data_IF_058271022568
#
_entry.id   IF_058271022568
#
_cell.length_a   1.000
_cell.length_b   1.000
_cell.length_c   1.000
_cell.angle_alpha   90.00
_cell.angle_beta   90.00
_cell.angle_gamma   90.00
#
_symmetry.space_group_name_H-M   'P 1'
#
loop_
_entity.id
_entity.type
_entity.pdbx_description
1 polymer ?
#
# COMPACT_ATOMS: atom_id res chain seq x y z
N UNK A 1 12.77 -19.84 -19.93
CA UNK A 1 11.41 -19.86 -19.03
C UNK A 1 11.82 -18.46 -18.94
N UNK A 2 10.33 -17.46 -19.01
CA UNK A 2 10.19 -16.33 -18.47
C UNK A 2 9.79 -16.28 -16.75
N UNK A 3 10.64 -15.63 -16.38
CA UNK A 3 10.77 -15.03 -14.99
C UNK A 3 9.23 -14.63 -14.35
N UNK A 4 8.21 -15.36 -13.87
CA UNK A 4 6.83 -14.67 -13.45
C UNK A 4 7.54 -13.87 -12.06
N UNK A 5 6.70 -12.45 -11.89
CA UNK A 5 7.14 -12.03 -10.54
C UNK A 5 5.90 -11.41 -10.19
N UNK A 6 5.75 -11.62 -9.29
CA UNK A 6 4.11 -10.77 -8.25
C UNK A 6 4.52 -9.93 -6.92
N UNK A 7 3.83 -9.15 -7.11
CA UNK A 7 3.69 -8.13 -5.80
C UNK A 7 2.62 -8.61 -4.19
N UNK A 8 3.52 -8.81 -3.43
CA UNK A 8 2.45 -8.57 -2.07
C UNK A 8 2.75 -7.69 -1.39
N UNK A 9 0.96 -6.85 -1.19
CA UNK A 9 0.81 -5.80 -0.65
C UNK A 9 0.20 -5.55 0.69
N UNK A 10 0.54 -5.21 1.58
CA UNK A 10 -0.31 -4.78 2.89
C UNK A 10 -0.20 -3.42 3.22
N UNK A 11 -1.28 -3.35 3.35
CA UNK A 11 -2.03 -1.72 3.78
C UNK A 11 -2.45 -2.09 5.35
N UNK A 12 -1.89 -1.58 6.20
CA UNK A 12 -1.86 -1.16 7.65
C UNK A 12 -2.14 0.21 7.87
N UNK A 13 -2.88 0.62 9.14
CA UNK A 13 -3.06 1.88 9.39
C UNK A 13 -1.85 2.65 9.71
N UNK A 14 -0.82 1.75 10.11
CA UNK A 14 0.40 2.37 10.38
C UNK A 14 1.30 2.97 9.21
N UNK A 15 1.06 2.01 7.89
CA UNK A 15 1.80 2.17 7.03
C UNK A 15 1.39 1.29 5.57
N UNK A 16 1.89 1.27 4.47
CA UNK A 16 1.95 0.15 3.38
C UNK A 16 3.20 -0.48 3.27
N UNK A 17 3.01 -1.93 3.08
CA UNK A 17 4.10 -2.53 2.61
C UNK A 17 4.33 -3.10 1.34
N UNK A 18 5.42 -3.01 0.41
CA UNK A 18 5.04 -3.92 -0.81
C UNK A 18 6.45 -4.66 -0.84
N UNK A 19 6.20 -6.18 -1.36
CA UNK A 19 7.28 -6.85 -1.28
C UNK A 19 7.11 -7.33 -2.89
N UNK A 20 8.51 -7.68 -4.25
CA UNK A 20 8.53 -7.92 -5.28
C UNK A 20 8.60 -9.37 -4.93
N UNK A 21 8.34 -10.80 -5.87
CA UNK A 21 8.10 -12.11 -5.01
C UNK A 21 8.49 -12.40 -6.12
N UNK A 22 9.75 -13.25 -6.69
CA UNK A 22 9.89 -14.12 -7.79
C UNK A 22 9.03 -15.46 -7.46
N UNK A 23 8.63 -15.65 -8.48
CA UNK A 23 7.52 -16.97 -8.51
C UNK A 23 7.97 -18.19 -8.96
N UNK A 24 9.20 -18.42 -9.56
CA UNK A 24 9.88 -19.23 -9.73
C UNK A 24 10.75 -20.01 -8.80
N UNK A 25 11.44 -19.00 -8.12
CA UNK A 25 12.56 -19.52 -6.98
C UNK A 25 11.67 -18.78 -5.65
N UNK A 26 10.47 -19.06 -5.36
CA UNK A 26 9.68 -18.56 -4.25
C UNK A 26 10.47 -17.65 -3.24
N UNK A 27 11.23 -16.59 -3.74
CA UNK A 27 11.80 -15.94 -2.93
C UNK A 27 11.53 -14.19 -2.88
N UNK A 28 11.54 -13.87 -1.84
CA UNK A 28 10.89 -12.11 -1.76
C UNK A 28 12.53 -11.53 -2.25
N UNK A 29 12.65 -10.68 -3.67
CA UNK A 29 13.70 -9.69 -3.71
C UNK A 29 13.84 -8.50 -3.20
N UNK A 30 12.86 -7.79 -2.82
CA UNK A 30 12.62 -6.19 -2.20
C UNK A 30 11.58 -6.34 -1.56
N UNK A 31 11.73 -5.35 -0.31
CA UNK A 31 10.31 -4.83 0.37
C UNK A 31 10.48 -3.22 0.59
N UNK A 32 9.81 -2.09 0.03
CA UNK A 32 9.64 -1.39 0.38
C UNK A 32 8.50 -1.16 1.45
N UNK A 33 8.72 0.02 2.00
CA UNK A 33 7.36 0.06 3.44
C UNK A 33 7.76 1.89 3.56
N UNK A 34 6.04 2.70 3.39
CA UNK A 34 5.85 3.68 3.95
C UNK A 34 6.47 3.92 5.44
N UNK A 35 6.60 5.09 5.67
CA UNK A 35 6.99 5.64 7.29
C UNK A 35 5.50 5.91 8.03
N UNK A 36 4.55 6.07 7.55
CA UNK A 36 2.97 6.03 7.66
C UNK A 36 2.42 5.86 6.94
N UNK A 37 0.88 5.75 7.27
CA UNK A 37 -0.09 5.63 6.27
C UNK A 37 -0.68 7.22 5.59
N UNK A 38 -0.85 7.03 4.22
CA UNK A 38 -1.35 7.65 3.36
C UNK A 38 -2.41 9.22 3.62
N UNK A 39 -3.17 8.72 4.52
CA UNK A 39 -4.64 9.41 4.91
C UNK A 39 -4.50 9.15 6.15
N UNK A 40 -4.60 10.44 6.96
CA UNK A 40 -4.42 11.47 8.06
C UNK A 40 -4.65 10.52 8.98
N UNK A 41 -4.65 10.44 10.31
CA UNK A 41 -4.89 10.02 11.12
C UNK A 41 -3.94 9.05 12.07
N UNK A 42 -4.70 8.09 13.52
CA UNK A 42 -3.77 7.23 14.15
C UNK A 42 -4.48 5.69 13.88
N UNK A 43 -5.80 5.72 13.39
CA UNK A 43 -6.63 4.59 13.92
C UNK A 43 -7.75 4.33 12.20
N UNK A 44 -7.47 3.65 12.13
CA UNK A 44 -9.40 3.21 11.22
C UNK A 44 -9.83 4.34 11.42
N UNK A 45 -10.77 4.84 12.50
CA UNK A 45 -12.04 5.41 12.67
C UNK A 45 -10.87 6.95 12.28
N UNK A 46 -10.20 7.35 12.18
CA UNK A 46 -9.76 8.95 11.52
C UNK A 46 -9.67 8.73 10.05
N UNK A 47 -9.21 7.67 9.58
CA UNK A 47 -9.22 7.10 8.08
C UNK A 47 -10.89 7.28 7.49
N UNK A 48 -11.97 7.13 8.41
CA UNK A 48 -13.45 6.70 8.09
C UNK A 48 -13.07 8.14 7.88
N UNK A 49 -13.29 8.98 8.92
CA UNK A 49 -13.73 10.40 8.96
C UNK A 49 -13.06 11.25 8.19
N UNK A 50 -11.93 11.21 7.39
CA UNK A 50 -11.35 11.88 6.40
C UNK A 50 -11.91 11.24 4.80
N UNK A 51 -12.55 10.21 5.13
CA UNK A 51 -13.02 9.58 3.66
C UNK A 51 -14.49 10.37 3.58
N UNK A 52 -15.09 10.11 4.89
CA UNK A 52 -17.08 10.84 4.96
C UNK A 52 -16.81 12.56 4.54
N UNK A 53 -15.43 13.16 5.48
CA UNK A 53 -15.27 14.80 5.70
C UNK A 53 -15.07 15.39 4.09
N UNK A 54 -13.74 14.93 3.25
CA UNK A 54 -12.88 14.84 2.40
C UNK A 54 -14.01 14.35 0.64
N UNK A 55 -14.09 13.14 0.99
CA UNK A 55 -15.06 12.11 -0.07
C UNK A 55 -14.13 11.00 -0.42
N UNK A 56 -14.96 9.90 -0.53
CA UNK A 56 -14.25 8.71 -1.19
C UNK A 56 -13.30 8.46 -2.29
N UNK A 57 -13.51 9.41 -2.69
CA UNK A 57 -13.01 9.50 -4.30
C UNK A 57 -11.37 9.95 -3.96
N UNK A 58 -11.22 11.36 -3.30
CA UNK A 58 -9.92 11.55 -2.99
C UNK A 58 -9.19 10.92 -1.63
N UNK A 59 -9.77 10.29 -1.21
CA UNK A 59 -9.23 9.06 -0.17
C UNK A 59 -8.74 7.56 -1.59
N UNK A 60 -9.22 7.36 -1.81
CA UNK A 60 -8.99 6.42 -3.39
C UNK A 60 -7.69 6.50 -3.59
N UNK A 61 -7.91 8.28 -3.89
CA UNK A 61 -7.06 8.55 -5.16
C UNK A 61 -5.28 8.64 -4.79
N UNK A 62 -5.30 9.54 -2.92
CA UNK A 62 -4.35 9.23 -2.11
C UNK A 62 -3.91 7.64 -1.93
N UNK A 63 -4.86 6.56 -1.91
CA UNK A 63 -4.26 5.27 -1.62
C UNK A 63 -3.73 4.78 -2.93
N UNK A 64 -3.90 4.91 -4.07
CA UNK A 64 -3.47 4.02 -5.03
C UNK A 64 -2.06 5.08 -5.86
N UNK A 65 -2.24 6.08 -5.71
CA UNK A 65 -1.31 7.18 -5.43
C UNK A 65 -0.15 6.68 -5.05
N UNK A 66 -0.62 6.49 -3.77
CA UNK A 66 0.33 5.54 -2.78
C UNK A 66 0.82 4.24 -3.14
N UNK A 67 0.17 3.24 -3.60
CA UNK A 67 0.91 1.83 -3.90
C UNK A 67 1.68 2.29 -5.19
N UNK A 68 1.22 2.58 -5.79
CA UNK A 68 1.95 2.82 -6.94
C UNK A 68 3.58 3.54 -7.13
N UNK A 69 3.68 4.91 -5.67
CA UNK A 69 4.72 4.50 -5.54
C UNK A 69 6.03 3.99 -4.55
N UNK A 70 5.32 2.89 -4.64
CA UNK A 70 5.97 1.63 -3.49
C UNK A 70 6.60 0.28 -3.80
N UNK A 71 5.07 0.60 -5.35
CA UNK A 71 6.08 -0.57 -6.02
C UNK A 71 6.55 0.29 -7.05
#
# INVERSE_FOLDING_TARGET
MAEHYAIAIDIGTSGIRAQSYNLTTHKTISTAITLRHPLPGANVVDHLHFALNIGLETAHNILITTINRVI
#
